data_IF_534651367209
#
_entry.id   IF_534651367209
#
_cell.length_a   1.000
_cell.length_b   1.000
_cell.length_c   1.000
_cell.angle_alpha   90.00
_cell.angle_beta   90.00
_cell.angle_gamma   90.00
#
_symmetry.space_group_name_H-M   'P 1'
#
loop_
_entity.id
_entity.type
_entity.pdbx_description
1 polymer ?
#
# COMPACT_ATOMS: atom_id res chain seq x y z
N UNK A 1 48.63 57.61 -16.38
CA UNK A 1 48.20 57.74 -15.26
C UNK A 1 47.11 56.61 -15.80
N UNK A 2 46.80 55.63 -15.43
CA UNK A 2 46.33 54.78 -14.46
C UNK A 2 44.92 54.73 -14.84
N UNK A 3 44.62 53.10 -15.25
CA UNK A 3 43.08 52.79 -14.54
C UNK A 3 41.66 52.70 -14.95
N UNK A 4 41.37 51.64 -15.78
CA UNK A 4 40.90 50.48 -15.14
C UNK A 4 39.83 49.67 -15.94
N UNK A 5 39.93 48.62 -16.49
CA UNK A 5 39.09 47.27 -16.46
C UNK A 5 37.76 47.00 -17.22
N UNK A 6 38.15 46.13 -18.56
CA UNK A 6 37.37 44.86 -18.27
C UNK A 6 36.44 45.24 -17.76
N UNK A 7 35.00 45.13 -18.57
CA UNK A 7 33.71 44.89 -18.32
C UNK A 7 32.86 44.50 -19.37
N UNK A 8 33.23 43.31 -20.02
CA UNK A 8 32.44 42.71 -20.87
C UNK A 8 32.91 40.92 -20.95
N UNK A 9 33.65 40.43 -20.11
CA UNK A 9 33.57 39.16 -19.40
C UNK A 9 33.38 38.81 -17.81
N UNK A 10 31.87 39.26 -17.63
CA UNK A 10 32.07 38.84 -16.14
C UNK A 10 29.93 38.71 -16.52
N UNK A 11 29.55 38.43 -17.71
CA UNK A 11 28.15 37.88 -17.67
C UNK A 11 27.72 36.41 -18.54
N UNK A 12 29.07 35.75 -18.03
CA UNK A 12 29.11 34.31 -18.96
C UNK A 12 28.86 33.69 -17.31
N UNK A 13 29.44 33.62 -16.23
CA UNK A 13 29.97 32.99 -14.94
C UNK A 13 28.72 32.88 -14.13
N UNK A 14 27.69 33.73 -13.89
CA UNK A 14 27.04 33.26 -12.91
C UNK A 14 25.63 32.72 -13.09
N UNK A 15 25.69 32.42 -14.47
CA UNK A 15 24.36 31.63 -14.95
C UNK A 15 24.34 30.34 -15.23
N UNK A 16 25.69 29.89 -14.87
CA UNK A 16 25.86 28.50 -14.80
C UNK A 16 25.47 27.43 -13.06
N UNK A 17 24.51 26.70 -13.01
CA UNK A 17 24.17 26.17 -12.25
C UNK A 17 24.15 26.64 -10.42
N UNK A 18 23.05 27.29 -9.91
CA UNK A 18 22.29 26.73 -8.92
C UNK A 18 20.68 26.30 -9.66
N UNK A 19 21.24 25.15 -10.49
CA UNK A 19 20.10 24.34 -10.42
C UNK A 19 20.16 23.27 -9.15
N UNK A 20 20.27 23.50 -8.50
CA UNK A 20 19.41 22.65 -6.82
C UNK A 20 19.03 22.05 -7.00
N UNK A 21 20.23 20.34 -7.67
CA UNK A 21 19.28 19.14 -7.79
C UNK A 21 18.34 18.76 -7.26
N UNK A 22 17.07 18.58 -7.58
CA UNK A 22 16.46 18.46 -6.96
C UNK A 22 16.24 17.07 -6.69
N UNK A 23 16.16 16.71 -5.24
CA UNK A 23 16.16 15.33 -4.38
C UNK A 23 15.58 14.40 -5.03
N UNK A 24 16.08 12.88 -5.03
CA UNK A 24 15.11 11.80 -5.74
C UNK A 24 14.06 11.70 -4.72
N UNK A 25 12.80 11.56 -5.36
CA UNK A 25 11.57 11.70 -4.40
C UNK A 25 11.35 11.04 -3.76
N UNK A 26 11.77 10.14 -3.41
CA UNK A 26 11.83 9.22 -2.17
C UNK A 26 12.61 9.28 -1.06
N UNK A 27 13.66 10.03 -1.49
CA UNK A 27 14.80 10.88 -0.19
C UNK A 27 13.65 11.72 0.73
N UNK A 28 12.61 12.09 0.85
CA UNK A 28 11.65 12.92 2.17
C UNK A 28 11.29 11.98 2.63
N UNK A 29 10.94 10.85 2.48
CA UNK A 29 10.19 9.85 3.40
C UNK A 29 11.19 9.49 4.04
N UNK A 30 12.66 9.82 4.26
CA UNK A 30 13.65 9.13 5.02
C UNK A 30 13.80 9.71 6.24
N UNK A 31 13.95 11.76 5.73
CA UNK A 31 14.07 12.18 6.78
C UNK A 31 13.16 12.76 7.18
N UNK A 32 11.83 13.01 6.40
CA UNK A 32 10.58 13.59 7.15
C UNK A 32 9.24 12.81 7.59
N UNK A 33 8.32 13.31 8.08
CA UNK A 33 7.21 12.43 7.93
C UNK A 33 6.35 12.32 6.49
N UNK A 34 5.58 11.42 6.37
CA UNK A 34 5.39 10.82 5.15
C UNK A 34 3.90 12.33 4.55
N UNK A 35 3.70 12.92 5.74
CA UNK A 35 2.67 13.86 5.17
C UNK A 35 3.70 15.43 4.82
N UNK A 36 4.57 15.76 5.64
CA UNK A 36 5.71 16.43 5.36
C UNK A 36 6.42 15.80 3.82
N UNK A 37 6.69 15.35 3.55
CA UNK A 37 7.26 14.25 2.12
C UNK A 37 6.17 14.59 0.93
N UNK A 38 4.47 14.62 1.55
CA UNK A 38 3.65 14.73 0.55
C UNK A 38 3.83 15.76 0.29
N UNK A 39 3.69 17.06 1.03
CA UNK A 39 4.17 18.42 0.97
C UNK A 39 5.07 18.68 -0.13
N UNK A 40 6.31 18.31 0.57
CA UNK A 40 7.06 18.76 -0.55
C UNK A 40 7.47 18.27 -1.66
N UNK A 41 7.15 17.17 -1.85
CA UNK A 41 6.60 16.53 -3.64
C UNK A 41 5.59 17.69 -4.21
N UNK A 42 4.39 17.56 -3.59
CA UNK A 42 3.39 18.14 -4.02
C UNK A 42 4.16 20.04 -4.33
N UNK A 43 4.55 20.23 -3.59
CA UNK A 43 5.20 22.01 -3.72
C UNK A 43 6.76 21.92 -4.27
N UNK A 44 7.18 20.59 -5.32
CA UNK A 44 8.26 21.14 -6.06
C UNK A 44 7.91 20.47 -7.51
N UNK A 45 6.52 20.03 -7.91
CA UNK A 45 5.85 19.32 -8.71
C UNK A 45 6.57 19.62 -10.30
N UNK A 46 6.54 21.27 -10.37
CA UNK A 46 7.43 21.77 -11.35
C UNK A 46 8.86 21.45 -11.46
N UNK A 47 9.15 20.75 -10.35
CA UNK A 47 11.02 20.93 -10.63
C UNK A 47 11.17 18.87 -11.17
N UNK A 48 10.03 18.35 -11.08
CA UNK A 48 9.89 16.93 -11.06
C UNK A 48 9.57 16.41 -12.63
N UNK A 49 8.45 16.74 -13.14
CA UNK A 49 7.67 16.84 -14.21
C UNK A 49 8.18 17.58 -15.48
N UNK A 50 8.56 16.82 -16.09
CA UNK A 50 9.11 16.88 -17.64
C UNK A 50 10.66 16.72 -17.50
N UNK A 51 11.59 16.58 -15.97
CA UNK A 51 12.64 16.18 -15.56
C UNK A 51 13.11 14.85 -15.81
N UNK A 52 14.28 14.79 -15.13
CA UNK A 52 15.24 13.27 -14.97
C UNK A 52 14.65 12.66 -13.78
N UNK A 53 13.82 12.69 -13.00
CA UNK A 53 12.55 11.58 -11.40
C UNK A 53 11.85 12.14 -11.78
N UNK A 54 10.78 12.24 -12.80
CA UNK A 54 9.55 12.32 -13.81
C UNK A 54 9.04 11.18 -13.19
N UNK A 55 9.31 9.69 -13.03
CA UNK A 55 8.79 8.49 -13.26
C UNK A 55 8.89 7.75 -11.70
N UNK A 56 9.46 8.42 -10.92
CA UNK A 56 10.31 8.26 -9.36
C UNK A 56 9.30 9.22 -9.04
N UNK A 57 8.78 10.25 -9.20
CA UNK A 57 8.03 11.33 -8.67
C UNK A 57 6.36 11.07 -8.48
N UNK A 58 5.95 10.29 -9.59
CA UNK A 58 4.75 9.94 -9.74
C UNK A 58 4.66 8.69 -9.22
N UNK A 59 5.34 8.09 -8.60
CA UNK A 59 5.50 6.82 -7.57
C UNK A 59 4.88 7.55 -6.43
N UNK A 60 6.33 8.03 -5.88
CA UNK A 60 6.35 8.35 -4.53
C UNK A 60 5.03 9.50 -4.40
N UNK A 61 5.00 10.88 -4.98
CA UNK A 61 3.39 11.03 -4.61
C UNK A 61 2.63 10.38 -5.12
N UNK A 62 2.21 9.54 -5.96
CA UNK A 62 0.84 8.43 -5.90
C UNK A 62 0.72 7.54 -4.50
N UNK A 63 2.32 6.79 -4.08
CA UNK A 63 1.98 6.27 -2.78
C UNK A 63 1.53 7.13 -1.46
N UNK A 64 2.53 8.18 -1.70
CA UNK A 64 2.03 9.21 -0.28
C UNK A 64 0.59 9.48 -0.53
N UNK A 65 -0.22 9.65 -1.62
CA UNK A 65 -1.35 9.93 -1.80
C UNK A 65 -2.04 8.98 -1.66
N UNK A 66 -2.19 7.97 -1.55
CA UNK A 66 -2.71 6.38 -0.88
C UNK A 66 -2.44 6.31 1.03
N UNK A 67 -1.45 6.72 1.24
CA UNK A 67 -1.42 6.67 2.68
C UNK A 67 -2.70 7.85 3.40
N UNK A 68 -2.04 8.82 2.97
CA UNK A 68 -3.33 10.07 2.72
C UNK A 68 -4.86 9.97 2.67
N UNK A 69 -5.18 8.74 2.40
CA UNK A 69 -6.49 8.37 2.06
C UNK A 69 -7.31 9.07 0.73
N UNK A 70 -6.25 9.73 -0.07
CA UNK A 70 -6.45 10.45 -1.76
C UNK A 70 -6.05 9.11 -2.51
N UNK A 71 -7.21 7.91 -2.63
CA UNK A 71 -6.91 6.87 -3.26
C UNK A 71 -7.20 7.45 -4.77
N UNK A 72 -7.97 8.33 -5.17
CA UNK A 72 -8.61 8.57 -6.67
C UNK A 72 -7.03 9.47 -7.11
N UNK A 73 -6.47 10.15 -6.36
CA UNK A 73 -5.51 11.04 -6.32
C UNK A 73 -3.86 10.12 -6.76
N UNK A 74 -4.00 8.86 -5.67
CA UNK A 74 -3.00 7.54 -6.13
C UNK A 74 -3.52 7.21 -7.34
N UNK A 75 -4.37 6.92 -7.93
CA UNK A 75 -4.49 5.89 -9.46
C UNK A 75 -4.57 7.12 -10.25
N UNK A 76 -4.65 8.45 -10.21
CA UNK A 76 -4.53 9.30 -11.14
C UNK A 76 -3.12 9.76 -11.43
N UNK A 77 -1.93 9.56 -10.37
CA UNK A 77 -0.59 9.49 -10.16
C UNK A 77 0.13 8.22 -11.44
N UNK A 78 -0.35 7.51 -10.87
CA UNK A 78 0.28 6.06 -11.82
C UNK A 78 -0.70 6.04 -13.29
N UNK A 79 -1.43 6.55 -13.67
CA UNK A 79 -2.19 6.60 -14.70
C UNK A 79 -1.14 7.47 -15.69
N UNK A 80 -0.87 9.01 -15.03
CA UNK A 80 -0.02 9.71 -15.76
C UNK A 80 1.22 9.20 -15.84
N UNK A 81 1.96 8.63 -15.09
CA UNK A 81 3.19 7.88 -15.01
C UNK A 81 3.26 6.68 -16.23
N UNK A 82 1.85 5.99 -16.41
CA UNK A 82 1.99 5.12 -17.25
C UNK A 82 1.68 5.47 -18.69
N UNK A 83 1.07 6.51 -18.92
CA UNK A 83 0.77 7.04 -20.00
C UNK A 83 1.89 7.52 -20.66
N UNK A 84 2.71 8.01 -19.59
CA UNK A 84 4.20 9.24 -20.07
C UNK A 84 5.51 8.26 -20.33
N UNK A 85 5.22 7.10 -19.87
CA UNK A 85 6.15 5.71 -19.87
C UNK A 85 5.87 5.14 -20.64
N UNK A 86 4.70 4.96 -21.76
CA UNK A 86 4.18 4.23 -22.81
C UNK A 86 3.53 2.59 -22.08
N UNK A 87 3.69 2.60 -20.17
CA UNK A 87 3.13 1.42 -19.86
C UNK A 87 1.41 0.94 -19.78
N UNK A 88 0.62 1.51 -20.84
CA UNK A 88 -0.52 1.95 -20.88
C UNK A 88 -0.93 0.38 -22.10
N UNK A 89 0.02 0.06 -22.87
CA UNK A 89 -0.11 -1.03 -23.78
C UNK A 89 -1.14 -0.61 -25.05
N UNK A 90 -0.14 -1.23 -25.65
CA UNK A 90 -1.09 -1.04 -27.55
C UNK A 90 -2.50 -1.78 -28.02
N UNK A 91 -3.02 -2.57 -26.79
CA UNK A 91 -3.97 -3.54 -27.74
C UNK A 91 -4.94 -4.34 -26.46
N UNK A 92 -5.77 -4.19 -26.47
CA UNK A 92 -7.11 -4.44 -25.66
C UNK A 92 -7.30 -6.31 -25.77
N UNK A 93 -6.84 -7.15 -25.32
CA UNK A 93 -7.41 -8.37 -25.42
C UNK A 93 -8.24 -8.75 -24.37
N UNK A 94 -9.74 -8.59 -25.28
CA UNK A 94 -10.71 -8.87 -24.53
C UNK A 94 -10.75 -10.88 -23.73
N UNK A 95 -10.06 -10.69 -22.84
CA UNK A 95 -9.95 -12.01 -22.32
C UNK A 95 -11.90 -12.07 -21.94
N UNK A 96 -12.64 -12.79 -22.78
CA UNK A 96 -13.89 -13.55 -22.35
C UNK A 96 -13.99 -14.12 -21.29
N UNK A 97 -13.52 -13.77 -20.15
CA UNK A 97 -13.64 -14.52 -18.95
C UNK A 97 -14.98 -14.86 -18.15
N UNK A 98 -15.97 -14.43 -18.58
CA UNK A 98 -17.06 -15.27 -18.08
C UNK A 98 -17.32 -16.62 -18.06
N UNK A 99 -16.50 -17.91 -18.27
CA UNK A 99 -16.18 -19.27 -18.76
C UNK A 99 -15.16 -19.53 -17.70
N UNK A 100 -14.22 -18.50 -16.99
CA UNK A 100 -13.46 -18.87 -16.09
C UNK A 100 -13.32 -18.55 -14.83
N UNK A 101 -13.88 -17.46 -14.70
CA UNK A 101 -14.10 -16.93 -13.94
C UNK A 101 -14.80 -17.53 -12.30
N UNK A 102 -13.79 -17.83 -11.63
CA UNK A 102 -13.59 -18.61 -10.34
C UNK A 102 -14.06 -17.52 -9.36
N UNK A 103 -14.97 -18.18 -7.97
CA UNK A 103 -15.08 -17.26 -6.81
C UNK A 103 -14.64 -17.44 -5.65
N UNK A 104 -15.33 -16.57 -4.30
CA UNK A 104 -14.42 -16.90 -3.57
C UNK A 104 -13.90 -18.51 -3.42
N UNK A 105 -14.72 -19.27 -3.18
CA UNK A 105 -15.49 -20.84 -2.74
C UNK A 105 -14.02 -21.60 -3.69
N UNK A 106 -13.32 -21.42 -4.52
CA UNK A 106 -12.22 -21.71 -5.51
C UNK A 106 -11.04 -21.16 -5.26
N UNK A 107 -10.73 -20.16 -4.39
CA UNK A 107 -9.68 -19.43 -3.85
C UNK A 107 -9.64 -19.95 -2.57
N UNK A 108 -10.59 -20.38 -2.00
CA UNK A 108 -10.51 -20.90 -0.53
C UNK A 108 -10.23 -22.55 -0.94
N UNK A 109 -10.53 -23.15 -2.03
CA UNK A 109 -9.91 -24.08 -2.54
C UNK A 109 -8.34 -24.42 -2.34
N UNK A 110 -7.94 -23.33 -3.31
CA UNK A 110 -6.42 -23.61 -3.88
C UNK A 110 -5.72 -23.11 -2.57
N UNK A 111 -6.19 -22.26 -1.51
CA UNK A 111 -5.54 -21.71 -0.18
C UNK A 111 -5.82 -23.75 0.65
N UNK A 112 -6.52 -24.25 0.58
CA UNK A 112 -6.40 -25.83 1.14
C UNK A 112 -5.46 -26.51 0.32
N UNK A 113 -5.34 -26.42 -0.96
CA UNK A 113 -4.36 -27.52 -1.24
C UNK A 113 -2.72 -27.16 -1.24
N UNK A 114 -2.91 -25.59 -1.39
CA UNK A 114 -1.22 -25.26 -1.26
C UNK A 114 -0.59 -25.12 0.58
N UNK A 115 0.58 -25.20 -0.07
CA UNK A 115 1.17 -25.18 1.41
C UNK A 115 1.79 -23.87 1.49
N UNK A 116 2.49 -23.07 0.17
CA UNK A 116 3.02 -21.66 0.47
C UNK A 116 2.17 -20.78 -0.97
N UNK A 117 1.68 -19.53 -0.17
CA UNK A 117 0.85 -18.62 -1.07
C UNK A 117 1.99 -17.54 -1.31
N UNK A 118 1.74 -16.81 -2.40
CA UNK A 118 2.76 -15.91 -2.78
C UNK A 118 1.87 -14.96 -3.34
N UNK A 119 1.32 -13.96 -2.74
CA UNK A 119 0.33 -12.65 -3.20
C UNK A 119 1.23 -11.25 -3.26
N UNK A 120 1.20 -10.79 -4.31
CA UNK A 120 1.70 -9.37 -4.40
C UNK A 120 0.45 -7.93 -4.31
N UNK A 121 1.38 -7.27 -3.99
CA UNK A 121 0.27 -5.55 -4.06
C UNK A 121 1.00 -4.54 -5.44
N UNK A 122 0.53 -3.38 -5.89
CA UNK A 122 0.81 -2.35 -5.97
C UNK A 122 1.31 -1.53 -4.91
N UNK A 123 2.54 -0.80 -4.98
CA UNK A 123 2.29 0.26 -3.72
C UNK A 123 1.85 0.94 -3.41
N UNK A 124 0.75 1.48 -4.49
CA UNK A 124 -0.30 2.77 -4.23
C UNK A 124 -1.60 2.38 -3.66
N UNK A 125 -1.79 1.11 -4.60
CA UNK A 125 -3.40 0.64 -4.32
C UNK A 125 -3.82 -0.41 -2.75
N UNK A 126 -4.68 0.76 -2.02
CA UNK A 126 -4.19 0.13 -0.69
C UNK A 126 -5.77 -0.86 -0.41
N UNK A 127 -6.34 -1.68 -1.96
CA UNK A 127 -7.34 -2.36 -2.24
C UNK A 127 -6.57 -4.16 -2.17
N UNK A 128 -5.50 -3.80 -2.78
CA UNK A 128 -4.74 -5.14 -2.38
C UNK A 128 -4.28 -5.68 -1.13
N UNK A 129 -4.00 -5.07 -0.35
CA UNK A 129 -3.86 -5.11 0.97
C UNK A 129 -5.29 -5.01 2.01
N UNK A 130 -6.37 -4.46 1.33
CA UNK A 130 -7.84 -4.71 1.92
C UNK A 130 -8.06 -6.19 2.10
N UNK A 131 -7.75 -6.66 0.39
CA UNK A 131 -7.54 -7.95 -0.10
C UNK A 131 -6.87 -8.97 0.91
N UNK A 132 -5.94 -8.30 1.14
CA UNK A 132 -5.19 -9.42 2.41
C UNK A 132 -5.74 -9.63 3.68
N UNK A 133 -6.00 -8.42 4.33
CA UNK A 133 -6.61 -8.67 5.38
C UNK A 133 -7.94 -8.74 5.46
N UNK A 134 -8.93 -8.85 4.20
CA UNK A 134 -10.01 -10.15 4.39
C UNK A 134 -9.88 -11.34 4.14
N UNK A 135 -8.58 -11.92 3.77
CA UNK A 135 -8.17 -13.29 3.23
C UNK A 135 -7.42 -13.60 5.05
N UNK A 136 -6.57 -13.05 5.95
CA UNK A 136 -6.06 -13.48 6.49
C UNK A 136 -7.22 -14.20 7.66
N UNK A 137 -7.97 -14.24 8.12
CA UNK A 137 -8.82 -14.96 8.79
C UNK A 137 -9.22 -16.68 8.67
N UNK A 138 -9.25 -16.86 7.37
CA UNK A 138 -9.84 -18.13 6.69
C UNK A 138 -8.28 -18.55 6.11
N UNK A 139 -7.23 -18.01 5.69
CA UNK A 139 -6.10 -18.09 5.77
C UNK A 139 -5.19 -19.21 7.31
N UNK A 140 -5.90 -18.59 8.02
CA UNK A 140 -5.53 -19.11 9.75
C UNK A 140 -6.18 -20.00 9.61
N UNK A 141 -7.28 -20.05 9.41
CA UNK A 141 -8.14 -21.24 9.31
C UNK A 141 -7.60 -22.66 9.17
N UNK A 142 -6.97 -22.35 7.63
CA UNK A 142 -6.44 -23.65 6.79
C UNK A 142 -4.94 -23.81 7.23
N UNK A 143 -4.67 -23.35 8.39
CA UNK A 143 -3.21 -23.89 8.94
C UNK A 143 -1.97 -23.29 8.49
N UNK A 144 -2.42 -21.43 7.81
CA UNK A 144 -1.37 -20.65 7.33
C UNK A 144 -0.81 -19.89 8.79
N UNK A 145 0.67 -20.51 9.17
CA UNK A 145 1.01 -19.77 10.42
C UNK A 145 2.10 -18.68 10.31
N UNK A 146 2.66 -18.66 9.05
CA UNK A 146 3.60 -17.61 8.75
C UNK A 146 2.98 -16.64 7.59
N UNK A 147 3.31 -15.70 7.88
CA UNK A 147 3.19 -14.34 7.22
C UNK A 147 4.41 -13.76 7.03
N UNK A 148 5.09 -13.93 5.38
CA UNK A 148 6.26 -13.27 5.32
C UNK A 148 6.00 -11.97 4.31
N UNK A 149 6.26 -10.76 4.71
CA UNK A 149 6.27 -9.52 4.03
C UNK A 149 7.17 -8.46 4.10
N UNK A 150 7.39 -7.91 2.63
CA UNK A 150 8.44 -7.54 2.37
C UNK A 150 8.57 -6.13 2.93
N UNK A 151 7.57 -5.54 3.07
CA UNK A 151 7.34 -3.72 3.63
C UNK A 151 7.71 -4.20 4.82
N UNK A 152 7.93 -5.11 5.70
CA UNK A 152 8.38 -4.93 7.00
C UNK A 152 10.06 -4.66 7.20
N UNK A 153 10.69 -3.95 7.85
CA UNK A 153 12.08 -3.51 8.17
C UNK A 153 12.86 -4.57 8.15
N UNK A 154 14.28 -5.18 8.24
CA UNK A 154 14.88 -6.23 8.57
C UNK A 154 16.15 -5.28 8.97
N UNK A 155 17.12 -6.83 9.04
CA UNK A 155 18.22 -6.29 9.62
C UNK A 155 18.71 -5.29 10.32
N UNK A 156 19.53 -4.62 10.55
CA UNK A 156 19.62 -3.41 11.74
C UNK A 156 18.40 -2.52 11.54
N UNK A 157 17.66 -2.63 10.86
CA UNK A 157 16.59 -1.80 10.79
C UNK A 157 14.92 -2.63 11.71
N UNK A 158 15.00 -3.85 11.83
CA UNK A 158 14.49 -4.51 12.60
C UNK A 158 13.31 -3.77 13.40
N UNK A 159 11.96 -3.83 13.79
CA UNK A 159 11.59 -3.19 14.57
C UNK A 159 11.18 -4.98 15.42
N UNK A 160 11.98 -4.79 16.20
CA UNK A 160 12.14 -6.01 17.73
C UNK A 160 10.93 -5.94 18.22
N UNK A 161 10.30 -5.36 18.41
CA UNK A 161 9.22 -4.79 19.16
C UNK A 161 7.95 -5.37 19.05
N UNK A 162 7.90 -5.32 17.26
CA UNK A 162 6.86 -5.33 16.76
C UNK A 162 5.47 -6.31 17.55
N UNK A 163 5.55 -7.61 17.39
CA UNK A 163 4.91 -8.66 17.77
C UNK A 163 4.75 -8.46 19.64
N UNK A 164 5.76 -8.26 20.45
CA UNK A 164 5.62 -7.78 21.98
C UNK A 164 4.51 -6.68 22.18
N UNK A 165 4.75 -5.51 20.87
CA UNK A 165 3.79 -4.09 21.26
C UNK A 165 2.30 -4.40 20.69
N UNK A 166 2.04 -5.45 19.58
CA UNK A 166 0.94 -5.52 18.76
C UNK A 166 0.46 -4.66 17.58
N UNK A 167 1.07 -4.23 17.73
CA UNK A 167 0.81 -2.67 16.39
C UNK A 167 1.91 -2.01 15.83
N UNK A 168 1.95 -1.57 14.64
CA UNK A 168 2.85 -0.58 13.34
C UNK A 168 3.50 0.65 14.28
N UNK A 169 4.42 0.74 13.72
CA UNK A 169 4.68 2.52 14.35
C UNK A 169 5.31 3.10 13.17
N UNK A 170 4.85 4.37 13.24
CA UNK A 170 5.73 5.58 12.31
C UNK A 170 7.28 5.65 11.57
N UNK A 171 7.52 5.37 11.25
CA UNK A 171 9.28 5.31 10.72
C UNK A 171 10.25 4.16 11.35
N UNK A 172 9.49 2.94 11.82
CA UNK A 172 10.24 2.40 12.59
C UNK A 172 9.90 0.95 11.91
N UNK A 173 8.31 0.35 11.72
CA UNK A 173 8.01 -0.73 11.01
C UNK A 173 8.21 -1.41 9.74
N UNK A 174 8.21 -0.01 9.02
CA UNK A 174 8.37 -0.07 7.51
C UNK A 174 7.66 0.69 6.79
N UNK A 175 8.30 1.65 5.51
CA UNK A 175 7.78 2.52 4.65
C UNK A 175 6.31 2.53 4.27
N UNK A 176 6.03 1.34 3.52
CA UNK A 176 4.99 0.90 3.24
C UNK A 176 3.68 0.17 4.00
N UNK A 177 4.33 0.53 5.29
CA UNK A 177 3.44 0.27 6.62
C UNK A 177 2.68 1.31 7.16
N UNK A 178 3.14 2.61 6.86
CA UNK A 178 2.52 3.80 6.95
C UNK A 178 1.08 4.07 5.87
N UNK A 179 0.69 3.22 5.28
CA UNK A 179 -0.50 3.32 4.80
C UNK A 179 -1.77 2.83 5.74
N UNK A 180 -3.04 2.97 6.72
CA UNK A 180 -3.60 2.52 7.38
C UNK A 180 -4.10 1.39 7.01
N UNK A 181 -4.07 0.94 5.90
CA UNK A 181 -4.64 -0.52 5.74
C UNK A 181 -3.74 -1.39 5.24
N UNK A 182 -2.19 -1.00 5.16
CA UNK A 182 -1.39 -2.07 5.61
C UNK A 182 -0.66 -2.52 6.93
N UNK A 183 -1.25 -1.56 7.60
CA UNK A 183 -1.40 -1.34 9.07
C UNK A 183 -2.18 -1.88 9.96
N UNK A 184 -3.57 -1.96 9.37
CA UNK A 184 -4.34 -3.08 9.92
C UNK A 184 -3.91 -4.87 9.29
N UNK A 185 -3.41 -4.89 7.96
CA UNK A 185 -3.08 -6.24 8.09
C UNK A 185 -2.11 -6.23 8.65
N UNK A 186 -1.36 -5.77 9.63
CA UNK A 186 -0.23 -6.02 10.38
C UNK A 186 -1.15 -6.42 11.57
N UNK A 187 -1.84 -5.48 12.53
CA UNK A 187 -2.39 -5.73 13.09
C UNK A 187 -3.74 -7.04 13.68
N UNK A 188 -4.48 -7.06 12.12
CA UNK A 188 -4.90 -8.60 12.17
C UNK A 188 -4.18 -9.52 12.57
N UNK A 189 -3.04 -9.53 11.36
CA UNK A 189 -1.86 -10.89 11.55
C UNK A 189 -1.40 -11.17 13.04
N UNK A 190 -0.97 -10.14 13.94
CA UNK A 190 -0.69 -10.16 15.07
C UNK A 190 -1.65 -10.74 15.86
N UNK A 191 -2.98 -10.09 16.05
CA UNK A 191 -4.26 -10.36 16.34
C UNK A 191 -4.60 -12.05 16.55
N UNK A 192 -4.53 -12.58 15.25
CA UNK A 192 -5.03 -13.98 14.80
C UNK A 192 -3.52 -14.97 15.52
N UNK A 193 -2.35 -13.96 15.81
CA UNK A 193 -1.30 -15.03 15.71
C UNK A 193 -0.54 -15.47 15.08
N UNK A 194 -0.62 -14.52 14.00
CA UNK A 194 0.96 -15.29 12.51
C UNK A 194 1.78 -15.11 13.30
N UNK A 195 2.66 -15.96 12.48
CA UNK A 195 4.35 -15.54 12.75
C UNK A 195 4.76 -14.05 11.70
N UNK A 196 5.14 -13.37 12.00
CA UNK A 196 5.54 -11.89 11.13
C UNK A 196 7.26 -12.55 10.30
N UNK A 197 7.28 -12.71 8.93
CA UNK A 197 9.01 -12.77 8.45
C UNK A 197 9.12 -11.73 7.74
N UNK A 198 9.52 -10.61 8.89
CA UNK A 198 10.55 -9.65 8.15
C UNK A 198 11.81 -9.92 6.92
N UNK A 199 11.41 -9.90 5.57
CA UNK A 199 12.54 -10.70 4.34
C UNK A 199 13.16 -9.72 3.16
N UNK A 200 13.20 -8.04 3.79
CA UNK A 200 13.54 -7.49 3.18
C UNK A 200 14.94 -7.72 2.99
N UNK A 201 15.78 -7.50 1.75
CA UNK A 201 17.22 -7.19 2.14
C UNK A 201 17.88 -6.03 1.32
N UNK A 202 18.56 -5.43 1.23
CA UNK A 202 19.36 -3.89 0.93
C UNK A 202 20.56 -4.24 0.26
N UNK A 203 20.87 -5.17 0.08
CA UNK A 203 22.15 -5.82 -0.73
C UNK A 203 21.93 -5.76 -2.31
N UNK A 204 23.22 -5.81 -3.01
CA UNK A 204 22.39 -6.07 -4.47
C UNK A 204 22.05 -7.81 -4.78
N UNK A 205 22.41 -8.80 -4.37
CA UNK A 205 21.52 -9.51 -4.17
C UNK A 205 20.40 -9.78 -3.77
N UNK A 206 19.42 -8.86 -3.62
CA UNK A 206 18.49 -8.54 -2.83
C UNK A 206 17.50 -9.63 -3.07
N UNK A 207 16.70 -10.03 -4.14
CA UNK A 207 15.48 -11.05 -4.85
C UNK A 207 16.00 -12.52 -3.86
N UNK A 208 17.55 -12.86 -3.87
CA UNK A 208 17.94 -14.18 -3.47
C UNK A 208 18.01 -14.26 -1.97
N UNK A 209 18.44 -13.35 -1.10
CA UNK A 209 18.47 -13.07 0.18
C UNK A 209 17.29 -12.65 0.66
N UNK A 210 16.46 -12.10 -0.09
CA UNK A 210 14.68 -12.65 0.86
C UNK A 210 14.27 -13.46 0.43
N UNK A 211 14.44 -14.11 -0.79
CA UNK A 211 13.99 -15.81 -0.30
C UNK A 211 14.97 -16.58 0.71
N UNK A 212 16.17 -15.88 0.73
CA UNK A 212 17.09 -17.22 2.00
C UNK A 212 16.14 -16.43 3.28
N UNK A 213 15.83 -15.06 3.40
CA UNK A 213 15.68 -14.17 4.80
C UNK A 213 14.02 -15.30 5.48
N UNK A 214 12.92 -15.63 4.47
CA UNK A 214 11.90 -16.27 4.71
C UNK A 214 12.25 -17.94 5.15
N UNK A 215 13.25 -18.70 3.82
CA UNK A 215 13.85 -20.00 4.08
C UNK A 215 13.97 -20.11 5.77
N UNK A 216 15.14 -19.25 6.50
CA UNK A 216 15.31 -19.39 7.90
C UNK A 216 14.81 -19.73 9.02
N UNK A 217 13.43 -18.92 8.39
CA UNK A 217 12.27 -19.26 9.83
C UNK A 217 11.10 -19.54 9.12
N UNK A 218 10.42 -19.91 7.94
CA UNK A 218 9.98 -20.64 7.96
C UNK A 218 10.13 -22.14 7.96
N UNK A 219 9.35 -22.89 8.51
CA UNK A 219 9.27 -24.45 9.54
C UNK A 219 7.92 -24.78 8.27
N UNK A 220 7.93 -25.93 7.31
CA UNK A 220 6.57 -26.46 7.03
C UNK A 220 5.71 -27.41 7.73
N UNK A 221 6.80 -27.78 8.57
CA UNK A 221 6.40 -29.22 9.70
C UNK A 221 5.31 -28.24 10.73
N UNK A 222 5.23 -27.06 10.78
CA UNK A 222 4.75 -26.15 11.82
C UNK A 222 3.41 -25.41 11.62
N UNK A 223 3.54 -25.03 9.92
CA UNK A 223 2.37 -24.85 9.14
C UNK A 223 2.33 -23.90 7.73
N UNK A 224 1.76 -23.34 7.25
CA UNK A 224 1.75 -23.18 5.87
C UNK A 224 2.05 -21.79 6.03
N UNK A 225 2.82 -21.03 4.80
CA UNK A 225 3.31 -19.93 4.65
C UNK A 225 2.34 -18.95 3.22
N UNK A 226 2.16 -17.26 3.65
CA UNK A 226 1.88 -16.40 2.78
C UNK A 226 2.77 -15.60 2.57
N UNK A 227 3.27 -15.64 1.38
CA UNK A 227 4.15 -14.32 1.00
C UNK A 227 3.59 -12.88 0.41
N UNK A 228 3.94 -12.05 0.81
CA UNK A 228 3.22 -10.78 0.47
C UNK A 228 4.39 -9.62 -0.15
N UNK A 229 4.23 -9.16 -1.71
CA UNK A 229 5.46 -8.63 -1.92
C UNK A 229 4.76 -7.71 -2.73
N UNK A 230 5.87 -6.75 -3.35
CA UNK A 230 5.38 -5.71 -4.22
C UNK A 230 5.13 -6.43 -5.76
N UNK A 231 4.36 -5.63 -6.67
CA UNK A 231 4.48 -6.19 -7.85
C UNK A 231 4.91 -7.47 -8.25
N UNK A 232 6.38 -7.64 -9.48
CA UNK A 232 6.59 -8.69 -9.82
C UNK A 232 7.70 -9.35 -8.65
N UNK A 233 7.74 -9.22 -7.70
CA UNK A 233 8.91 -10.05 -6.37
C UNK A 233 7.89 -11.33 -6.77
N UNK A 234 6.82 -11.34 -6.79
CA UNK A 234 6.04 -12.95 -6.76
C UNK A 234 6.40 -13.89 -7.98
N UNK A 235 6.92 -13.08 -8.83
CA UNK A 235 7.46 -14.30 -10.31
C UNK A 235 8.37 -15.19 -9.58
N UNK A 236 7.68 -16.39 -10.48
CA UNK A 236 8.02 -18.04 -10.01
C UNK A 236 8.79 -18.12 -11.62
N UNK A 237 8.97 -17.73 -12.17
CA UNK A 237 9.42 -17.98 -13.14
C UNK A 237 11.28 -17.63 -12.83
N UNK A 238 11.86 -19.12 -13.27
CA UNK A 238 13.20 -19.54 -13.20
C UNK A 238 14.10 -18.54 -13.54
N UNK A 239 14.15 -18.12 -14.89
CA UNK A 239 14.13 -17.33 -16.39
C UNK A 239 14.52 -15.82 -15.56
N UNK A 240 13.26 -15.40 -14.93
CA UNK A 240 13.93 -13.95 -14.09
C UNK A 240 14.85 -13.55 -13.22
N UNK A 241 14.51 -14.22 -11.79
CA UNK A 241 15.43 -14.73 -11.37
C UNK A 241 15.07 -13.69 -10.17
N UNK A 242 13.62 -14.13 -9.79
CA UNK A 242 13.14 -12.82 -8.93
C UNK A 242 13.10 -13.55 -7.14
N UNK A 243 12.65 -12.76 -6.63
CA UNK A 243 12.24 -13.37 -5.14
C UNK A 243 11.12 -14.65 -5.19
N UNK A 244 10.40 -14.53 -5.80
CA UNK A 244 9.57 -16.09 -5.71
C UNK A 244 10.34 -17.33 -6.03
N UNK A 245 10.92 -17.43 -7.62
CA UNK A 245 11.65 -18.19 -7.96
C UNK A 245 12.63 -18.81 -7.79
N UNK A 246 13.46 -17.71 -7.01
CA UNK A 246 14.49 -18.15 -6.04
C UNK A 246 13.78 -18.90 -4.47
N UNK A 247 12.84 -18.22 -4.00
CA UNK A 247 12.03 -19.03 -2.76
C UNK A 247 11.72 -20.86 -3.64
N UNK A 248 11.01 -20.83 -4.74
CA UNK A 248 10.92 -21.81 -5.35
C UNK A 248 11.98 -23.18 -5.08
N UNK A 249 12.78 -22.44 -5.93
CA UNK A 249 14.05 -23.26 -5.77
C UNK A 249 14.71 -24.05 -4.32
N UNK A 250 14.72 -22.85 -3.24
CA UNK A 250 14.97 -22.72 -2.28
C UNK A 250 14.82 -23.44 -1.15
N UNK A 251 12.80 -23.46 -1.42
CA UNK A 251 11.88 -24.74 -0.66
C UNK A 251 11.66 -25.92 -0.84
N UNK A 252 12.27 -26.64 -2.66
CA UNK A 252 11.86 -27.75 -3.36
C UNK A 252 10.43 -27.75 -3.74
N UNK A 253 9.73 -27.37 -3.54
CA UNK A 253 8.58 -27.34 -3.61
C UNK A 253 7.68 -26.80 -4.79
N UNK A 254 6.43 -26.91 -4.40
CA UNK A 254 5.67 -25.97 -5.92
C UNK A 254 4.79 -24.77 -5.19
N UNK A 255 4.76 -23.41 -5.54
CA UNK A 255 4.42 -22.17 -4.89
C UNK A 255 3.05 -21.81 -5.78
N UNK A 256 2.23 -21.74 -4.86
CA UNK A 256 1.04 -20.72 -5.39
C UNK A 256 0.93 -19.38 -5.62
N UNK A 257 1.26 -18.78 -7.35
CA UNK A 257 1.62 -17.19 -7.21
C UNK A 257 0.39 -16.50 -7.86
N UNK A 258 -0.24 -15.47 -6.78
CA UNK A 258 -1.92 -14.70 -7.30
C UNK A 258 -0.97 -13.56 -7.76
N UNK A 259 -0.90 -13.02 -8.69
CA UNK A 259 -1.02 -11.37 -8.93
C UNK A 259 -2.38 -10.32 -8.97
N UNK A 260 -2.07 -9.90 -8.02
CA UNK A 260 -3.16 -8.40 -8.13
C UNK A 260 -2.77 -7.36 -9.15
N UNK A 261 -1.94 -6.90 -9.50
CA UNK A 261 -1.33 -6.04 -10.44
C UNK A 261 -1.29 -6.76 -11.87
N UNK A 262 -3.05 -6.40 -12.71
CA UNK A 262 -2.79 -6.93 -13.52
C UNK A 262 -2.65 -6.36 -15.11
N UNK A 263 -1.98 -7.02 -15.73
CA UNK A 263 -1.44 -6.10 -17.01
C UNK A 263 -2.59 -5.18 -18.31
N UNK A 264 -2.40 -4.32 -17.82
CA UNK A 264 -3.54 -3.64 -18.72
C UNK A 264 -4.25 -3.31 -20.24
N UNK A 265 -3.46 -4.75 -20.64
CA UNK A 265 -4.13 -5.13 -21.72
C UNK A 265 -5.35 -6.22 -21.45
N UNK A 266 -5.41 -7.10 -20.40
CA UNK A 266 -6.01 -7.91 -19.84
C UNK A 266 -7.69 -6.83 -19.07
N UNK A 267 -8.75 -6.92 -19.82
CA UNK A 267 -10.19 -6.70 -18.89
C UNK A 267 -11.35 -8.12 -18.57
N UNK A 268 -11.50 -7.77 -17.87
CA UNK A 268 -12.94 -8.27 -16.63
C UNK A 268 -14.09 -8.63 -17.69
N UNK A 269 -14.97 -9.49 -17.84
CA UNK A 269 -15.88 -8.96 -17.94
C UNK A 269 -17.18 -9.45 -16.59
N UNK A 270 -16.97 -8.62 -15.81
CA UNK A 270 -17.38 -8.69 -14.79
C UNK A 270 -18.93 -8.49 -14.22
N UNK A 271 -19.75 -9.36 -13.27
CA UNK A 271 -20.95 -9.74 -13.00
C UNK A 271 -21.08 -9.33 -11.82
N UNK A 272 -21.90 -8.64 -10.94
CA UNK A 272 -22.36 -7.68 -9.77
C UNK A 272 -22.59 -8.98 -8.68
N UNK A 273 -22.88 -10.39 -8.83
CA UNK A 273 -22.92 -11.16 -7.86
C UNK A 273 -21.61 -11.66 -7.80
N UNK A 274 -20.23 -11.55 -8.03
CA UNK A 274 -19.26 -12.79 -7.91
C UNK A 274 -18.47 -11.21 -6.60
N UNK A 275 -17.54 -12.19 -5.46
CA UNK A 275 -17.15 -11.10 -4.38
C UNK A 275 -15.06 -10.69 -5.33
N UNK A 276 -15.09 -12.00 -5.73
CA UNK A 276 -13.54 -11.75 -6.78
C UNK A 276 -13.53 -12.51 -8.26
N UNK A 277 -13.11 -12.32 -8.94
CA UNK A 277 -12.47 -13.18 -9.80
C UNK A 277 -10.82 -13.57 -9.99
N UNK A 278 -11.01 -14.79 -10.24
CA UNK A 278 -9.56 -15.41 -10.52
C UNK A 278 -9.34 -15.81 -12.22
N UNK A 279 -8.71 -15.69 -12.58
CA UNK A 279 -8.16 -16.43 -14.26
C UNK A 279 -6.68 -16.55 -14.24
N UNK A 280 -6.81 -18.13 -14.67
CA UNK A 280 -5.17 -18.57 -15.16
C UNK A 280 -4.34 -17.31 -16.05
N UNK A 281 -3.20 -17.40 -15.33
CA UNK A 281 -2.29 -16.70 -16.36
C UNK A 281 -1.67 -17.73 -17.19
N UNK A 282 -1.28 -16.81 -18.51
CA UNK A 282 -0.95 -17.27 -19.41
C UNK A 282 0.77 -17.25 -20.14
N UNK A 283 1.40 -16.49 -18.54
CA UNK A 283 2.43 -16.32 -18.11
C UNK A 283 3.15 -17.10 -17.55
N UNK A 284 4.94 -17.61 -17.63
CA UNK A 284 5.52 -18.56 -16.99
C UNK A 284 5.77 -18.31 -15.09
N UNK A 285 5.18 -16.72 -15.39
CA UNK A 285 5.19 -15.94 -13.95
C UNK A 285 4.72 -16.23 -12.98
N UNK A 286 3.32 -16.51 -13.14
CA UNK A 286 2.11 -16.20 -12.29
C UNK A 286 1.49 -17.74 -12.01
N UNK A 287 0.79 -18.12 -11.75
CA UNK A 287 -1.01 -19.44 -11.61
C UNK A 287 -1.63 -18.52 -12.31
N UNK A 288 -2.24 -16.78 -10.97
CA UNK A 288 -3.58 -16.63 -11.22
C UNK A 288 -3.12 -15.19 -11.53
N UNK A 289 -4.28 -14.33 -11.94
CA UNK A 289 -4.45 -12.95 -11.42
C UNK A 289 -6.05 -12.81 -11.18
N UNK A 290 -6.03 -11.69 -10.20
CA UNK A 290 -7.01 -11.79 -9.18
C UNK A 290 -7.44 -10.04 -9.62
N UNK A 291 -8.66 -10.35 -9.16
CA UNK A 291 -9.41 -9.17 -9.30
C UNK A 291 -10.82 -9.11 -8.47
N UNK A 292 -11.10 -7.62 -8.28
CA UNK A 292 -12.38 -7.50 -7.81
C UNK A 292 -13.22 -6.63 -8.47
N UNK A 293 -14.52 -6.80 -8.83
CA UNK A 293 -15.40 -6.00 -9.51
C UNK A 293 -15.69 -4.24 -8.86
N UNK A 294 -15.34 -3.34 -9.43
CA UNK A 294 -14.88 -2.39 -9.01
C UNK A 294 -16.82 -1.61 -8.25
N UNK A 295 -16.55 -1.43 -6.72
CA UNK A 295 -17.57 -1.20 -6.16
C UNK A 295 -17.81 0.20 -5.92
N UNK A 296 -18.93 0.59 -5.71
CA UNK A 296 -19.63 2.30 -5.59
C UNK A 296 -18.84 2.56 -4.55
N UNK A 297 -17.70 4.38 -4.45
CA UNK A 297 -17.56 4.92 -3.48
C UNK A 297 -18.58 5.42 -2.28
N UNK A 298 -18.17 5.24 -1.86
CA UNK A 298 -19.58 6.25 -0.46
C UNK A 298 -18.29 7.96 -0.14
N UNK A 299 -18.45 8.81 -0.76
CA UNK A 299 -17.62 10.05 -0.65
C UNK A 299 -16.58 9.63 -0.78
N UNK A 300 -15.61 9.97 0.35
CA UNK A 300 -14.16 9.47 0.24
C UNK A 300 -13.56 7.96 0.89
N UNK A 301 -14.95 7.20 0.94
CA UNK A 301 -14.37 5.82 1.45
C UNK A 301 -14.63 5.21 -0.01
N UNK A 302 -13.49 4.57 -0.54
CA UNK A 302 -13.41 3.74 -2.02
C UNK A 302 -14.53 2.79 -1.70
N UNK A 303 -15.33 2.22 -2.53
CA UNK A 303 -15.98 0.88 -2.81
C UNK A 303 -15.24 -0.42 -2.07
N UNK A 304 -13.89 -0.73 -1.97
CA UNK A 304 -13.64 -1.58 -1.62
C UNK A 304 -13.60 -1.80 0.22
N UNK A 305 -13.22 -0.73 0.76
CA UNK A 305 -13.61 -0.57 2.03
C UNK A 305 -14.44 -1.89 2.51
N UNK A 306 -15.72 -2.29 1.86
CA UNK A 306 -16.24 -3.35 2.87
C UNK A 306 -15.34 -4.20 2.97
N UNK A 307 -14.64 -4.74 2.44
CA UNK A 307 -13.83 -5.92 2.62
C UNK A 307 -12.85 -6.00 3.64
N UNK A 308 -13.52 -4.94 4.48
CA UNK A 308 -12.86 -4.66 6.04
C UNK A 308 -14.12 -4.82 6.81
N UNK A 309 -14.97 -4.50 6.45
CA UNK A 309 -16.48 -4.62 7.06
C UNK A 309 -16.06 -3.30 8.46
N UNK A 310 -15.55 -2.19 7.98
CA UNK A 310 -15.84 -1.10 8.33
C UNK A 310 -16.59 -0.61 9.00
N UNK A 311 -16.90 0.39 10.26
CA UNK A 311 -18.01 1.04 10.91
C UNK A 311 -18.11 2.39 9.96
N UNK A 312 -19.18 3.09 8.97
CA UNK A 312 -18.57 4.58 8.89
C UNK A 312 -19.47 5.51 9.42
N UNK A 313 -19.31 6.84 9.75
CA UNK A 313 -19.79 7.91 10.35
C UNK A 313 -19.36 9.17 10.21
N UNK A 314 -20.19 10.21 9.64
CA UNK A 314 -19.97 11.47 9.38
C UNK A 314 -18.68 12.05 10.63
N UNK A 315 -17.79 12.91 9.85
CA UNK A 315 -16.74 13.54 10.53
C UNK A 315 -17.53 14.49 11.58
N UNK A 316 -18.73 14.99 10.78
CA UNK A 316 -19.40 15.75 11.69
C UNK A 316 -20.01 15.88 13.01
N UNK A 317 -20.46 14.51 13.08
CA UNK A 317 -20.99 13.82 14.71
C UNK A 317 -20.00 14.25 15.21
N UNK A 318 -18.64 13.89 15.32
CA UNK A 318 -17.37 14.24 16.37
C UNK A 318 -16.77 15.58 16.63
N UNK A 319 -16.82 16.59 15.40
CA UNK A 319 -16.06 17.17 14.50
C UNK A 319 -16.96 18.65 14.59
N UNK A 320 -17.02 19.53 15.27
CA UNK A 320 -17.89 20.78 15.21
C UNK A 320 -17.28 22.07 14.94
N UNK A 321 -16.08 21.98 14.85
CA UNK A 321 -15.29 23.11 14.63
C UNK A 321 -14.92 23.63 13.23
N UNK A 322 -14.71 24.65 12.15
CA UNK A 322 -14.48 24.76 11.19
C UNK A 322 -13.07 24.61 11.11
N UNK A 323 -13.46 23.56 10.12
CA UNK A 323 -12.18 22.50 9.23
C UNK A 323 -11.58 23.92 7.83
N UNK A 324 -9.90 24.01 8.17
CA UNK A 324 -9.24 24.76 7.43
C UNK A 324 -8.94 23.86 6.15
N UNK A 325 -8.55 24.31 4.74
CA UNK A 325 -7.81 23.75 3.52
C UNK A 325 -6.67 23.84 3.82
N UNK A 326 -5.36 23.34 3.77
CA UNK A 326 -5.87 21.89 3.65
C UNK A 326 -5.47 21.49 5.15
N UNK A 327 -6.58 20.52 5.25
CA UNK A 327 -5.98 19.70 6.42
C UNK A 327 -6.01 18.32 6.82
N UNK A 328 -4.92 17.08 7.56
CA UNK A 328 -4.96 16.24 7.63
C UNK A 328 -5.75 15.68 8.66
N UNK A 329 -6.83 14.27 8.58
CA UNK A 329 -7.69 13.90 9.49
C UNK A 329 -7.52 12.64 9.70
N UNK A 330 -6.86 12.43 11.06
CA UNK A 330 -6.48 10.94 11.70
C UNK A 330 -7.50 10.50 12.63
N UNK A 331 -7.50 9.35 12.76
CA UNK A 331 -8.23 8.33 13.73
C UNK A 331 -7.58 7.95 14.21
N UNK A 332 -6.95 7.46 15.58
CA UNK A 332 -6.15 6.77 16.44
C UNK A 332 -6.59 5.86 17.42
N UNK A 333 -5.63 4.48 17.92
CA UNK A 333 -6.52 3.74 19.32
C UNK A 333 -5.69 4.69 19.87
N UNK A 334 -6.75 4.71 21.19
CA UNK A 334 -6.04 5.48 22.47
C UNK A 334 -4.46 5.19 23.13
N UNK A 335 -4.34 3.63 22.63
CA UNK A 335 -3.36 3.12 23.92
C UNK A 335 -2.06 3.09 22.81
N UNK A 336 -2.10 3.35 21.48
CA UNK A 336 -0.90 3.07 20.45
C UNK A 336 0.09 4.25 20.06
N UNK A 337 1.21 4.29 20.89
CA UNK A 337 1.73 5.49 21.13
C UNK A 337 2.51 5.11 19.94
N UNK A 338 2.59 5.95 19.22
CA UNK A 338 3.64 6.47 17.47
C UNK A 338 2.97 5.49 16.91
N UNK A 339 1.59 5.13 16.93
CA UNK A 339 1.03 4.04 15.81
C UNK A 339 0.56 4.91 14.59
N UNK A 340 0.43 3.88 13.72
CA UNK A 340 -0.24 4.00 12.88
C UNK A 340 -1.60 4.23 12.90
N UNK A 341 -2.40 5.75 12.02
CA UNK A 341 -3.82 5.94 12.06
C UNK A 341 -4.59 4.52 11.74
N UNK A 342 -5.48 4.78 12.28
CA UNK A 342 -6.57 3.25 11.96
C UNK A 342 -7.48 3.53 11.23
N UNK A 343 -7.50 4.83 10.53
CA UNK A 343 -8.26 5.80 9.22
C UNK A 343 -7.48 7.44 9.61
N UNK A 344 -7.33 7.77 7.96
CA UNK A 344 -6.79 9.20 7.77
C UNK A 344 -7.28 9.85 6.61
N UNK A 345 -7.77 10.64 6.43
CA UNK A 345 -7.97 11.17 5.14
C UNK A 345 -7.44 13.01 5.02
N UNK A 346 -7.03 13.11 3.93
CA UNK A 346 -6.14 14.55 3.87
C UNK A 346 -7.16 15.55 3.01
N UNK A 347 -7.47 16.42 3.33
CA UNK A 347 -8.95 17.43 3.02
C UNK A 347 -8.46 18.36 1.68
N UNK A 348 -8.62 18.29 0.88
CA UNK A 348 -8.19 19.33 -0.16
C UNK A 348 -8.54 20.33 -0.57
N UNK A 349 -10.44 19.99 -0.57
CA UNK A 349 -11.37 20.78 -1.28
C UNK A 349 -12.41 21.22 -0.06
N UNK A 350 -13.84 21.74 -0.51
CA UNK A 350 -14.75 22.00 0.64
C UNK A 350 -15.36 21.21 0.52
N UNK A 351 -16.00 20.19 -0.65
CA UNK A 351 -16.39 18.72 -0.70
C UNK A 351 -15.86 17.93 0.06
N UNK A 352 -14.42 17.77 0.74
CA UNK A 352 -14.01 16.82 1.02
C UNK A 352 -14.32 16.81 2.82
N UNK A 353 -15.01 17.97 3.05
CA UNK A 353 -15.24 18.45 4.46
C UNK A 353 -16.76 17.70 4.78
N UNK A 354 -17.23 17.20 4.35
CA UNK A 354 -18.61 16.46 4.55
C UNK A 354 -17.75 14.54 4.42
N UNK A 355 -16.69 14.42 4.59
CA UNK A 355 -16.24 12.99 4.99
C UNK A 355 -16.92 12.22 6.19
N UNK A 356 -16.87 11.02 5.71
CA UNK A 356 -17.09 9.55 6.60
C UNK A 356 -15.85 9.47 7.39
N UNK A 357 -15.59 9.18 8.36
CA UNK A 357 -14.38 8.31 9.09
C UNK A 357 -14.87 6.90 9.06
N UNK A 358 -14.12 5.61 9.07
CA UNK A 358 -13.88 4.67 8.89
C UNK A 358 -13.24 4.30 9.99
N UNK A 359 -13.98 3.16 11.10
CA UNK A 359 -13.91 2.44 12.16
C UNK A 359 -13.85 0.85 11.95
N UNK A 360 -12.59 0.13 12.56
CA UNK A 360 -12.80 -0.70 12.67
C UNK A 360 -13.54 -1.97 13.61
N UNK A 361 -14.09 -1.40 14.64
CA UNK A 361 -14.97 -1.91 15.47
C UNK A 361 -15.36 -0.77 16.81
N UNK A 362 -16.62 -0.91 17.33
CA UNK A 362 -16.89 -0.21 18.32
C UNK A 362 -15.89 0.21 19.76
N UNK A 363 -15.86 1.42 20.10
CA UNK A 363 -14.79 1.50 21.42
C UNK A 363 -13.89 3.16 21.13
N UNK A 364 -13.41 3.58 22.16
CA UNK A 364 -12.84 4.79 22.09
C UNK A 364 -11.28 4.76 21.20
N UNK A 365 -11.60 6.38 20.40
CA UNK A 365 -10.48 6.58 19.56
C UNK A 365 -10.39 8.16 19.74
N UNK A 366 -8.78 8.50 19.49
CA UNK A 366 -8.20 9.78 19.80
C UNK A 366 -8.78 10.21 18.07
N UNK A 367 -9.63 11.26 17.75
CA UNK A 367 -9.88 12.47 16.62
C UNK A 367 -8.74 13.36 16.93
N UNK A 368 -7.99 13.44 15.85
CA UNK A 368 -6.65 14.78 15.29
C UNK A 368 -6.83 15.20 14.13
N UNK A 369 -7.04 16.34 14.20
CA UNK A 369 -7.13 17.18 13.37
C UNK A 369 -5.82 18.45 12.75
N UNK A 370 -5.40 18.13 12.38
CA UNK A 370 -3.96 18.60 11.86
C UNK A 370 -4.10 19.82 10.49
N UNK A 371 -3.69 21.00 10.80
CA UNK A 371 -3.47 22.26 9.71
C UNK A 371 -2.19 22.92 9.95
N UNK A 372 -2.15 23.49 8.92
CA UNK A 372 -0.22 24.29 8.39
C UNK A 372 -0.23 25.34 9.98
N UNK A 373 -1.18 25.88 10.62
CA UNK A 373 -1.23 26.48 11.69
C UNK A 373 -1.47 25.92 13.28
N UNK A 374 -2.01 24.99 13.78
CA UNK A 374 -2.53 24.11 14.69
C UNK A 374 -2.78 22.59 14.62
N UNK A 375 -2.42 21.98 15.71
CA UNK A 375 -3.50 20.64 15.86
C UNK A 375 -4.52 20.61 16.78
N UNK A 376 -5.17 20.70 16.40
CA UNK A 376 -6.74 19.76 17.42
C UNK A 376 -6.54 18.60 17.32
N UNK A 377 -6.72 17.88 18.93
CA UNK A 377 -7.03 16.90 19.49
C UNK A 377 -7.80 16.51 20.52
N UNK A 378 -9.28 15.62 20.32
CA UNK A 378 -10.27 15.37 20.63
C UNK A 378 -10.29 13.48 21.47
N UNK A 379 -10.49 13.20 21.96
CA UNK A 379 -11.26 11.47 22.21
C UNK A 379 -12.52 11.14 22.02
N UNK A 380 -12.47 10.83 21.19
CA UNK A 380 -13.88 9.90 21.01
C UNK A 380 -14.52 8.64 20.96
N UNK A 381 -15.65 8.74 21.02
CA UNK A 381 -16.18 7.41 21.61
C UNK A 381 -17.05 7.04 20.42
N UNK A 382 -17.00 6.07 20.18
CA UNK A 382 -17.69 5.57 18.92
C UNK A 382 -18.90 4.60 19.80
N UNK A 383 -20.01 5.07 19.61
CA UNK A 383 -21.06 4.41 19.96
C UNK A 383 -21.86 4.17 19.17
N UNK A 384 -22.37 3.06 18.64
CA UNK A 384 -22.96 3.09 17.24
C UNK A 384 -24.48 2.21 17.80
N UNK A 385 -25.74 2.55 17.53
CA UNK A 385 -27.01 1.83 17.85
C UNK A 385 -26.86 0.88 16.38
N UNK A 386 -26.58 -0.76 17.01
CA UNK A 386 -26.86 -1.43 16.29
C UNK A 386 -28.14 -1.11 15.23
N UNK A 387 -27.93 -0.83 14.60
CA UNK A 387 -29.12 -1.35 13.12
C UNK A 387 -28.54 -2.66 12.41
N UNK A 388 -29.28 -3.62 13.69
CA UNK A 388 -29.17 -4.99 12.66
C UNK A 388 -29.77 -4.62 11.32
N UNK A 389 -28.76 -4.60 10.39
CA UNK A 389 -29.37 -5.36 9.25
C UNK A 389 -29.16 -6.95 8.89
N UNK A 390 -30.77 -7.59 9.39
CA UNK A 390 -30.78 -8.53 9.34
C UNK A 390 -30.36 -8.48 7.49
N UNK A 391 -29.76 -9.94 7.25
CA UNK A 391 -30.02 -10.01 5.57
C UNK A 391 -29.92 -11.55 5.79
#
# INVERSE_FOLDING_TARGET
>A
MKKFKLFSLFFLLTAIRLFSQVPFPFKPLQTKDYYEAFCFLKNNKDKYVGHKFENQFWQAYGTLSAFLGQYKKADRCYYLRDSIFNNLGDSIDHLNISKYAISQLDLNKLYQTNSVILLNEAHYKSEDRAFLYNQLPFLKEKGYKYLAIEALNNGKWLDTDLEKRGYPIYNKTGVYINDPIFAHVIRKALKLGYQLIPYESYSQKREEEQAENIVKVYNPAEGKLVVFAGYAHICEDCNKKLMGSFLKEKLGQDVLSISQDIPNKLRFSMHDSVQFYLANSENECYDYYLTSPRKIDNLNIPGWYELMDFQLQPLHDYYTKTIEIPSLVQVYYPNEQNGIPVFQYLIESENDKNMLLAFPSEGEYNLVVTNSNNIDSLKINTTVRLKFRRR
#
